data_IF_675030387186
#
_entry.id   IF_675030387186
#
_cell.length_a   1.000
_cell.length_b   1.000
_cell.length_c   1.000
_cell.angle_alpha   90.00
_cell.angle_beta   90.00
_cell.angle_gamma   90.00
#
_symmetry.space_group_name_H-M   'P 1'
#
loop_
_entity.id
_entity.type
_entity.pdbx_description
1 polymer ?
#
# COMPACT_ATOMS: atom_id res chain seq x y z
N UNK A 1 23.48 -8.60 12.48
CA UNK A 1 21.98 -7.93 12.65
C UNK A 1 21.76 -8.35 11.38
N UNK A 2 20.56 -8.66 11.46
CA UNK A 2 19.69 -9.08 10.23
C UNK A 2 19.23 -7.81 9.48
N UNK A 3 19.45 -7.43 7.91
CA UNK A 3 18.87 -6.24 7.56
C UNK A 3 17.21 -6.36 7.22
N UNK A 4 17.33 -5.14 8.01
CA UNK A 4 15.30 -4.76 7.20
C UNK A 4 15.11 -5.34 6.12
N UNK A 5 14.20 -5.97 5.62
CA UNK A 5 13.05 -6.02 4.49
C UNK A 5 12.20 -4.56 3.86
N UNK A 6 11.89 -3.98 5.15
CA UNK A 6 11.06 -2.84 5.04
C UNK A 6 11.50 -2.16 3.46
N UNK A 7 10.49 -1.98 2.67
CA UNK A 7 11.41 -1.05 1.51
C UNK A 7 11.37 -2.34 0.21
N UNK A 8 12.00 -3.53 0.60
CA UNK A 8 12.50 -4.47 -0.77
C UNK A 8 11.62 -4.94 -1.22
N UNK A 9 11.18 -5.33 -2.58
CA UNK A 9 10.45 -6.20 -2.87
C UNK A 9 10.57 -7.21 -3.36
N UNK A 10 9.72 -8.75 -2.82
CA UNK A 10 9.93 -9.79 -3.15
C UNK A 10 8.89 -10.23 -4.08
N UNK A 11 9.74 -10.50 -5.23
CA UNK A 11 9.16 -11.52 -6.42
C UNK A 11 9.02 -12.53 -6.37
N UNK A 12 8.14 -13.00 -6.77
CA UNK A 12 7.92 -14.92 -6.72
C UNK A 12 8.38 -15.08 -7.72
N UNK A 13 9.26 -16.58 -7.75
CA UNK A 13 9.73 -17.59 -8.98
C UNK A 13 8.66 -17.71 -9.87
N UNK A 14 8.93 -18.12 -10.96
CA UNK A 14 8.33 -18.52 -11.44
C UNK A 14 7.37 -20.59 -11.03
N UNK A 15 8.43 -21.23 -10.46
CA UNK A 15 8.30 -22.29 -9.88
C UNK A 15 7.11 -22.14 -8.48
N UNK A 16 6.88 -20.78 -7.76
CA UNK A 16 6.22 -20.85 -7.17
C UNK A 16 4.42 -20.48 -7.31
N UNK A 17 3.98 -22.34 -6.60
CA UNK A 17 2.87 -22.51 -7.36
C UNK A 17 1.49 -22.37 -5.76
N UNK A 18 2.16 -21.73 -5.51
CA UNK A 18 1.28 -21.35 -3.97
C UNK A 18 0.00 -20.43 -4.42
N UNK A 19 -1.54 -20.56 -4.97
CA UNK A 19 -2.23 -19.37 -5.26
C UNK A 19 -2.38 -18.10 -4.74
N UNK A 20 -2.20 -17.69 -3.59
CA UNK A 20 -1.61 -16.59 -2.86
C UNK A 20 -0.87 -15.74 -3.32
N UNK A 21 0.51 -16.17 -4.04
CA UNK A 21 2.13 -15.50 -4.27
C UNK A 21 2.38 -16.27 -5.77
N UNK A 22 1.24 -16.80 -6.35
CA UNK A 22 1.80 -17.51 -7.26
C UNK A 22 2.19 -16.08 -8.02
N UNK A 23 2.75 -15.55 -9.12
CA UNK A 23 3.78 -14.41 -10.11
C UNK A 23 3.35 -13.24 -9.32
N UNK A 24 3.32 -13.22 -7.94
CA UNK A 24 3.22 -11.68 -7.00
C UNK A 24 4.30 -11.24 -7.16
N UNK A 25 4.51 -9.86 -7.04
CA UNK A 25 5.42 -8.79 -6.54
C UNK A 25 4.55 -8.17 -4.85
N UNK A 26 5.39 -8.50 -4.12
CA UNK A 26 4.86 -7.95 -2.63
C UNK A 26 6.20 -6.95 -2.30
N UNK A 27 5.40 -5.77 -2.03
CA UNK A 27 5.99 -4.96 -0.85
C UNK A 27 6.41 -5.38 0.15
N UNK A 28 7.51 -5.28 1.20
CA UNK A 28 7.59 -4.94 2.70
C UNK A 28 7.32 -3.77 3.29
N UNK A 29 6.47 -3.86 4.10
CA UNK A 29 6.10 -2.33 4.71
C UNK A 29 6.39 -2.55 5.92
N UNK A 30 6.24 -3.22 6.56
CA UNK A 30 6.89 -3.39 8.14
C UNK A 30 7.96 -4.78 8.71
N UNK A 31 9.14 -4.99 8.94
CA UNK A 31 9.62 -6.01 9.32
C UNK A 31 10.11 -5.91 10.93
N UNK A 32 9.37 -6.41 11.67
CA UNK A 32 9.62 -6.51 12.98
C UNK A 32 9.22 -8.15 13.87
N UNK A 33 10.07 -8.24 15.07
CA UNK A 33 10.12 -9.52 15.61
C UNK A 33 8.94 -10.45 15.49
N UNK A 34 7.44 -9.83 15.36
CA UNK A 34 6.52 -10.31 14.92
C UNK A 34 6.21 -11.23 14.06
N UNK A 35 7.01 -10.22 12.68
CA UNK A 35 6.91 -11.01 11.43
C UNK A 35 7.24 -9.78 10.50
N UNK A 36 6.54 -10.06 8.98
CA UNK A 36 6.91 -9.23 8.16
C UNK A 36 5.54 -8.80 7.79
N UNK A 37 5.06 -7.28 7.51
CA UNK A 37 3.63 -6.67 6.65
C UNK A 37 3.90 -6.94 5.23
N UNK A 38 3.80 -7.04 4.44
CA UNK A 38 4.09 -7.22 2.98
C UNK A 38 2.56 -6.67 2.26
N UNK A 39 2.47 -6.13 0.83
CA UNK A 39 1.28 -6.14 0.01
C UNK A 39 1.77 -6.29 -0.89
N UNK A 40 0.91 -7.05 -2.19
CA UNK A 40 0.86 -7.48 -3.31
C UNK A 40 1.03 -6.06 -4.25
N UNK A 41 1.50 -6.04 -5.22
CA UNK A 41 1.21 -4.68 -5.89
C UNK A 41 0.62 -5.08 -7.28
N UNK A 42 0.65 -6.27 -7.81
CA UNK A 42 0.51 -6.96 -9.34
C UNK A 42 -0.52 -7.34 -9.45
N UNK A 43 -1.88 -6.95 -8.77
CA UNK A 43 -3.03 -7.91 -8.60
C UNK A 43 -4.17 -7.19 -8.85
N UNK A 44 -4.40 -6.42 -9.52
CA UNK A 44 -5.41 -4.89 -9.49
C UNK A 44 -7.14 -6.35 -9.38
N UNK A 45 -8.19 -5.56 -8.55
CA UNK A 45 -8.80 -5.95 -8.55
C UNK A 45 -9.88 -5.72 -9.47
N UNK A 46 -11.27 -6.10 -9.75
CA UNK A 46 -11.94 -5.33 -10.88
C UNK A 46 -13.34 -3.82 -9.73
N UNK A 47 -12.58 -3.52 -8.97
CA UNK A 47 -13.53 -2.33 -8.36
C UNK A 47 -12.64 -1.04 -8.20
N UNK A 48 -13.05 -0.01 -8.07
CA UNK A 48 -12.48 1.23 -8.40
C UNK A 48 -12.39 1.58 -6.89
N UNK A 49 -11.30 2.50 -6.73
CA UNK A 49 -10.67 3.26 -4.95
C UNK A 49 -12.20 3.89 -4.91
N UNK A 50 -12.62 4.79 -5.82
CA UNK A 50 -14.10 5.47 -6.01
C UNK A 50 -15.26 4.61 -4.72
N UNK A 51 -15.32 3.30 -5.18
CA UNK A 51 -16.15 2.63 -5.04
C UNK A 51 -16.58 1.94 -2.87
N UNK A 52 -14.92 2.23 -2.83
CA UNK A 52 -15.06 1.95 -1.46
C UNK A 52 -14.71 3.16 -0.14
N UNK A 53 -13.83 4.09 -1.31
CA UNK A 53 -13.42 5.55 -0.51
C UNK A 53 -13.22 6.25 -1.68
N UNK A 54 -14.49 7.10 -2.00
CA UNK A 54 -14.97 8.13 -2.60
C UNK A 54 -13.69 9.34 -2.44
N UNK A 55 -13.61 9.88 -1.49
CA UNK A 55 -12.81 10.93 -1.17
C UNK A 55 -11.55 11.01 -2.15
N UNK A 56 -10.85 9.37 -1.98
CA UNK A 56 -9.77 8.65 -2.36
C UNK A 56 -9.76 8.95 -3.38
N UNK A 57 -10.73 8.42 -4.36
CA UNK A 57 -11.09 8.57 -5.82
C UNK A 57 -10.07 9.31 -6.60
N UNK A 58 -9.97 10.57 -6.22
CA UNK A 58 -9.79 11.71 -6.97
C UNK A 58 -7.88 11.28 -7.09
N UNK A 59 -7.07 10.81 -6.11
CA UNK A 59 -6.42 10.76 -5.12
C UNK A 59 -5.33 9.31 -5.84
N UNK A 60 -6.20 8.68 -6.03
CA UNK A 60 -5.76 7.35 -7.00
C UNK A 60 -5.10 7.01 -8.16
N UNK A 61 -3.79 6.84 -8.39
CA UNK A 61 -2.95 6.71 -9.27
C UNK A 61 -3.55 5.80 -10.47
N UNK A 62 -3.56 5.76 -11.95
CA UNK A 62 -4.32 5.25 -12.92
C UNK A 62 -3.74 3.93 -12.70
N UNK A 63 -4.85 2.73 -12.91
CA UNK A 63 -6.04 2.52 -13.00
C UNK A 63 -7.16 3.31 -12.34
N UNK A 64 -6.66 3.49 -10.72
CA UNK A 64 -7.91 3.89 -9.88
C UNK A 64 -8.79 2.62 -9.36
N UNK A 65 -7.74 1.92 -9.30
CA UNK A 65 -8.20 0.31 -9.10
C UNK A 65 -7.93 0.02 -7.98
N UNK A 66 -8.81 -0.68 -6.85
CA UNK A 66 -8.39 -1.81 -5.77
C UNK A 66 -7.49 -2.25 -6.01
N UNK A 67 -6.73 -3.04 -5.34
CA UNK A 67 -5.66 -4.33 -5.41
C UNK A 67 -5.97 -5.47 -4.54
N UNK A 68 -5.50 -6.55 -4.86
CA UNK A 68 -5.57 -7.60 -3.73
C UNK A 68 -4.52 -7.82 -2.87
N UNK A 69 -4.38 -6.62 -1.47
CA UNK A 69 -2.95 -7.09 -0.65
C UNK A 69 -2.25 -8.08 -0.34
N UNK A 70 -2.95 -9.15 -0.08
CA UNK A 70 -2.85 -10.73 0.17
C UNK A 70 -3.75 -11.40 0.56
N UNK A 71 -3.59 -13.00 1.15
CA UNK A 71 -4.78 -13.52 1.55
C UNK A 71 -5.37 -13.33 2.95
N UNK A 72 -4.41 -12.28 3.83
CA UNK A 72 -5.02 -11.96 5.34
C UNK A 72 -5.72 -10.51 5.34
N UNK A 73 -6.56 -10.61 6.32
CA UNK A 73 -7.49 -9.13 6.48
C UNK A 73 -7.73 -8.66 5.19
N UNK A 74 -8.65 -9.25 4.05
CA UNK A 74 -9.16 -8.64 2.92
C UNK A 74 -10.18 -7.23 3.23
N UNK A 75 -10.40 -7.33 4.00
CA UNK A 75 -11.81 -6.62 4.27
C UNK A 75 -10.82 -5.35 4.79
N UNK A 76 -9.85 -5.16 5.20
CA UNK A 76 -8.73 -3.61 5.66
C UNK A 76 -8.54 -2.96 4.64
N UNK A 77 -8.76 -1.98 4.05
CA UNK A 77 -7.27 -1.44 3.19
C UNK A 77 -6.33 -0.31 3.23
N UNK A 78 -5.14 -0.32 2.90
CA UNK A 78 -4.07 0.01 3.27
C UNK A 78 -4.08 0.64 1.51
N UNK A 79 -3.59 1.97 1.67
CA UNK A 79 -2.75 2.73 0.76
C UNK A 79 -1.60 3.02 0.74
N UNK A 80 -0.53 2.72 -0.20
CA UNK A 80 0.92 3.05 -0.37
C UNK A 80 0.33 4.92 -1.50
N UNK A 81 0.93 5.88 -1.03
CA UNK A 81 1.38 6.80 -1.46
C UNK A 81 2.50 7.22 -1.75
N UNK A 82 3.25 8.06 -2.60
CA UNK A 82 4.45 8.13 -3.28
C UNK A 82 4.76 9.87 -2.07
N UNK A 83 5.55 9.81 -1.29
CA UNK A 83 6.26 11.33 -0.45
C UNK A 83 7.29 12.49 -1.61
N UNK A 84 6.39 13.91 -1.73
CA UNK A 84 7.15 14.33 -2.69
C UNK A 84 8.05 15.30 -1.83
N UNK A 85 7.45 15.72 -0.34
CA UNK A 85 7.99 16.54 0.72
C UNK A 85 7.90 15.61 2.27
N UNK A 86 8.61 16.18 2.80
CA UNK A 86 8.45 15.38 4.20
C UNK A 86 6.41 14.95 4.82
N UNK A 87 6.93 13.77 5.06
CA UNK A 87 5.36 13.07 5.11
C UNK A 87 4.55 13.88 6.45
N UNK A 88 3.23 14.39 5.88
CA UNK A 88 2.26 14.70 7.23
C UNK A 88 2.55 14.11 8.63
N UNK A 89 2.44 14.70 9.45
CA UNK A 89 3.10 13.97 10.66
C UNK A 89 1.92 13.01 11.18
N UNK A 90 0.20 13.17 10.45
CA UNK A 90 -0.36 12.01 10.62
C UNK A 90 -1.00 11.53 9.83
N UNK A 91 -1.55 10.06 9.83
CA UNK A 91 -1.97 9.43 8.92
C UNK A 91 -0.77 8.76 7.49
N UNK A 92 0.42 9.03 8.35
CA UNK A 92 1.43 8.83 7.38
C UNK A 92 2.21 7.11 8.15
N UNK A 93 2.79 6.17 7.63
CA UNK A 93 4.03 5.47 8.33
C UNK A 93 5.03 5.16 7.04
N UNK A 94 6.10 5.47 7.03
CA UNK A 94 7.12 6.00 6.41
C UNK A 94 7.79 4.83 6.32
N UNK A 95 7.91 3.82 4.75
CA UNK A 95 8.08 2.80 4.20
C UNK A 95 9.67 3.13 3.94
N UNK A 96 9.86 3.76 2.84
CA UNK A 96 10.84 4.33 2.08
C UNK A 96 11.19 5.82 2.26
N UNK A 97 12.12 6.60 1.73
CA UNK A 97 11.92 7.78 1.68
C UNK A 97 11.14 8.57 0.59
N UNK A 98 10.54 7.39 -0.22
CA UNK A 98 9.69 7.75 -1.03
C UNK A 98 8.53 7.55 -0.92
N UNK A 99 7.90 6.54 -0.07
CA UNK A 99 6.80 5.81 -0.59
C UNK A 99 6.16 4.97 1.64
N UNK A 100 5.16 5.73 1.62
CA UNK A 100 4.53 5.50 2.67
C UNK A 100 3.04 5.27 2.40
N UNK A 101 2.90 4.08 4.07
CA UNK A 101 1.62 3.86 3.87
C UNK A 101 0.51 5.38 4.39
N UNK A 102 -0.84 5.01 3.88
CA UNK A 102 -1.73 5.98 3.99
C UNK A 102 -2.93 5.55 4.71
N UNK A 103 -3.18 5.76 5.92
CA UNK A 103 -4.49 5.64 6.65
C UNK A 103 -5.81 6.31 6.00
N UNK A 104 -6.28 5.51 5.46
CA UNK A 104 -7.64 5.77 4.35
C UNK A 104 -8.35 5.97 5.44
N UNK A 105 -8.28 6.03 6.55
CA UNK A 105 -9.65 6.12 8.13
C UNK A 105 -9.55 8.28 8.03
N UNK A 106 -8.22 8.51 7.44
CA UNK A 106 -8.43 10.50 7.80
C UNK A 106 -8.92 10.61 6.41
N UNK A 107 -9.82 11.54 6.21
CA UNK A 107 -10.16 12.41 4.91
C UNK A 107 -8.49 12.94 4.26
N UNK A 108 -8.22 12.46 3.03
CA UNK A 108 -7.61 13.65 2.47
C UNK A 108 -7.42 15.07 2.44
N UNK A 109 -8.36 15.87 2.96
CA UNK A 109 -8.34 16.88 3.23
C UNK A 109 -7.47 17.31 4.34
N UNK A 110 -7.82 16.36 5.51
CA UNK A 110 -7.39 16.68 7.17
C UNK A 110 -5.72 15.96 6.82
N UNK A 111 -5.26 15.40 5.93
CA UNK A 111 -3.66 15.22 5.87
C UNK A 111 -2.87 15.81 4.88
N UNK A 112 -3.60 16.63 4.20
CA UNK A 112 -2.92 17.46 3.03
C UNK A 112 -3.32 18.95 3.67
N UNK A 113 -4.49 19.23 4.11
CA UNK A 113 -5.24 20.76 4.63
C UNK A 113 -6.13 20.93 3.18
N UNK A 114 -6.76 22.07 3.49
CA UNK A 114 -6.89 22.55 2.40
C UNK A 114 -6.64 22.79 0.86
N UNK A 115 -6.55 21.56 0.25
CA UNK A 115 -5.43 21.86 -1.21
C UNK A 115 -6.71 22.29 -2.68
N UNK A 116 -6.07 23.34 -3.32
CA UNK A 116 -6.35 23.25 -4.84
C UNK A 116 -6.17 22.86 -5.60
N UNK A 117 -6.30 21.95 -6.82
CA UNK A 117 -5.73 20.95 -7.47
C UNK A 117 -4.36 21.36 -8.42
#
# INVERSE_FOLDING_TARGET
MAESLVGKLVVATPALLDPNFVRSVVLICDDNEQGKLGIILNRPFQVEVATYAPEWGPFASPPGRVFEGGPVQREAALAIGRLRDEAPAAGWTRVTDELGLVDLGISPAELWGDLVG
#
